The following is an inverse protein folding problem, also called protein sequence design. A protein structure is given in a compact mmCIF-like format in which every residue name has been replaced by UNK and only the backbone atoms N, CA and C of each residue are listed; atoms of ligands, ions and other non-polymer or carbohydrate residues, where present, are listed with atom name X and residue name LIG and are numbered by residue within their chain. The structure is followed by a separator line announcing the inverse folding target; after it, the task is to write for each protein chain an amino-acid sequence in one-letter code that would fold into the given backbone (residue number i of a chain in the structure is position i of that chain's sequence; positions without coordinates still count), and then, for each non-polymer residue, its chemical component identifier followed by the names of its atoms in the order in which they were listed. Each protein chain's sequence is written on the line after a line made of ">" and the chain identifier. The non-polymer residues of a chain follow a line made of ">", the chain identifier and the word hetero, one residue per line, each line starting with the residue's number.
data_IF_975472835149
#
_entry.id   IF_975472835149
#
_cell.length_a   1.000
_cell.length_b   1.000
_cell.length_c   1.000
_cell.angle_alpha   90.00
_cell.angle_beta   90.00
_cell.angle_gamma   90.00
#
_symmetry.space_group_name_H-M   'P 1'
#
loop_
_entity.id
_entity.type
_entity.pdbx_description
1 polymer ?
#
# COMPACT_ATOMS: atom_id res chain seq x y z
N UNK A 1 -9.22 57.93 -37.23
CA UNK A 1 -9.48 55.91 -38.01
C UNK A 1 -8.90 55.63 -36.97
N UNK A 2 -9.47 54.85 -36.55
CA UNK A 2 -9.98 53.66 -35.18
C UNK A 2 -9.06 53.00 -35.74
N UNK A 3 -8.42 51.89 -35.19
CA UNK A 3 -8.01 50.37 -36.01
C UNK A 3 -8.45 49.99 -34.77
N UNK A 4 -9.98 48.92 -34.53
CA UNK A 4 -10.20 48.05 -33.67
C UNK A 4 -9.40 46.88 -33.41
N UNK A 5 -8.37 46.32 -32.61
CA UNK A 5 -7.77 45.10 -32.19
C UNK A 5 -8.41 44.49 -31.57
N UNK A 6 -9.45 43.76 -32.40
CA UNK A 6 -9.80 42.58 -31.99
C UNK A 6 -9.72 41.13 -31.73
N UNK A 7 -8.52 40.89 -30.86
CA UNK A 7 -7.51 39.91 -30.91
C UNK A 7 -8.04 38.99 -29.05
N UNK A 8 -8.75 38.21 -29.35
CA UNK A 8 -8.92 36.58 -29.01
C UNK A 8 -9.48 36.90 -27.49
N UNK A 9 -10.40 36.53 -26.97
CA UNK A 9 -10.65 36.37 -25.22
C UNK A 9 -11.23 34.79 -24.98
N UNK A 10 -10.92 33.98 -26.28
CA UNK A 10 -11.22 32.88 -26.14
C UNK A 10 -10.56 31.66 -26.09
N UNK A 11 -8.97 31.96 -26.13
CA UNK A 11 -7.99 30.81 -26.07
C UNK A 11 -7.65 31.24 -24.25
N UNK A 12 -7.55 31.85 -23.40
CA UNK A 12 -7.26 32.44 -22.15
C UNK A 12 -8.03 31.42 -21.16
N UNK A 13 -9.45 30.99 -21.27
CA UNK A 13 -10.20 30.27 -20.34
C UNK A 13 -9.96 28.81 -20.29
N UNK A 14 -9.40 27.76 -21.06
CA UNK A 14 -8.95 26.40 -20.42
C UNK A 14 -7.87 26.56 -19.65
N UNK A 15 -6.87 27.38 -19.73
CA UNK A 15 -6.04 26.96 -18.48
C UNK A 15 -6.32 27.75 -17.27
N UNK A 16 -7.07 28.03 -17.28
CA UNK A 16 -7.14 28.76 -16.00
C UNK A 16 -8.47 28.29 -14.79
N UNK A 17 -9.25 27.23 -14.79
CA UNK A 17 -10.15 26.37 -14.47
C UNK A 17 -9.32 25.96 -12.71
N UNK A 18 -8.01 26.02 -12.59
CA UNK A 18 -7.66 25.56 -11.26
C UNK A 18 -7.22 26.73 -10.30
N UNK A 19 -7.48 27.99 -10.92
CA UNK A 19 -6.71 28.95 -9.56
C UNK A 19 -7.84 29.62 -9.07
N UNK A 20 -7.73 30.19 -8.08
CA UNK A 20 -8.43 31.31 -7.11
C UNK A 20 -8.28 32.21 -7.88
N UNK A 21 -9.61 33.24 -7.59
CA UNK A 21 -10.02 34.15 -8.14
C UNK A 21 -8.24 35.92 -7.41
N UNK A 22 -8.00 35.43 -6.48
CA UNK A 22 -6.83 36.24 -6.55
C UNK A 22 -5.50 35.58 -6.89
N UNK A 23 -5.76 34.05 -7.62
CA UNK A 23 -4.30 33.95 -8.29
C UNK A 23 -4.62 34.16 -9.81
N UNK A 24 -5.95 34.31 -10.08
CA UNK A 24 -6.41 35.35 -11.67
C UNK A 24 -6.01 36.69 -11.83
N UNK A 25 -6.40 37.34 -10.77
CA UNK A 25 -5.97 38.46 -10.76
C UNK A 25 -4.76 38.72 -10.79
N UNK A 26 -3.86 37.90 -9.80
CA UNK A 26 -2.27 38.03 -10.02
C UNK A 26 -1.54 37.87 -11.30
N UNK A 27 -2.00 36.82 -11.88
CA UNK A 27 -2.05 36.43 -13.22
C UNK A 27 -1.93 37.59 -14.35
N UNK A 28 -3.64 38.12 -14.39
CA UNK A 28 -3.58 39.11 -15.21
C UNK A 28 -2.86 40.49 -14.82
N UNK A 29 -2.99 40.53 -13.89
CA UNK A 29 -2.12 41.79 -13.54
C UNK A 29 -0.66 41.51 -14.21
N UNK A 30 0.02 40.41 -13.53
CA UNK A 30 1.60 39.72 -14.33
C UNK A 30 1.55 40.22 -15.60
N UNK A 31 0.45 39.64 -16.44
CA UNK A 31 1.13 39.76 -17.59
C UNK A 31 1.06 41.30 -18.12
N UNK A 32 -0.13 41.81 -17.63
CA UNK A 32 -0.84 43.75 -18.34
C UNK A 32 0.59 43.90 -18.08
N UNK A 33 1.55 43.95 -17.03
CA UNK A 33 2.68 44.69 -16.39
C UNK A 33 3.93 44.25 -17.31
N UNK A 34 4.22 43.74 -18.11
CA UNK A 34 5.44 42.34 -18.77
C UNK A 34 5.98 41.83 -17.75
N UNK A 35 5.69 41.58 -16.55
CA UNK A 35 6.09 40.52 -15.72
C UNK A 35 6.40 38.93 -15.92
N UNK A 36 5.55 38.84 -16.74
CA UNK A 36 5.69 37.68 -17.92
C UNK A 36 5.63 37.86 -18.83
N UNK A 37 6.45 37.65 -19.98
CA UNK A 37 6.40 37.49 -21.34
C UNK A 37 5.66 35.90 -21.33
N UNK A 38 4.53 36.39 -22.24
CA UNK A 38 3.32 35.27 -22.95
C UNK A 38 3.81 35.07 -23.87
N UNK A 39 4.78 34.76 -24.78
CA UNK A 39 5.27 34.30 -26.07
C UNK A 39 6.25 33.95 -25.90
N UNK A 40 7.32 34.31 -24.81
CA UNK A 40 8.33 33.49 -24.10
C UNK A 40 7.98 32.29 -23.70
N UNK A 41 6.98 32.39 -22.68
CA UNK A 41 6.09 30.84 -21.59
C UNK A 41 5.52 30.51 -22.83
N UNK A 42 4.86 30.64 -24.19
CA UNK A 42 4.10 29.79 -24.73
C UNK A 42 5.82 28.94 -25.79
N UNK A 43 6.34 29.22 -25.58
CA UNK A 43 7.68 28.81 -26.39
C UNK A 43 8.47 27.46 -25.71
N UNK A 44 7.65 28.38 -24.20
CA UNK A 44 8.77 27.28 -23.74
C UNK A 44 7.97 26.02 -23.25
N UNK A 45 6.38 26.41 -22.55
CA UNK A 45 5.24 25.25 -23.09
C UNK A 45 5.48 24.19 -24.29
N UNK A 46 5.84 24.86 -25.27
CA UNK A 46 5.82 24.42 -26.56
C UNK A 46 6.91 22.95 -26.92
N UNK A 47 7.93 23.75 -26.54
CA UNK A 47 9.15 22.99 -26.05
C UNK A 47 9.10 22.07 -25.05
N UNK A 48 8.48 22.04 -24.02
CA UNK A 48 8.44 21.19 -23.28
C UNK A 48 7.48 20.00 -23.76
N UNK A 49 6.17 20.52 -24.46
CA UNK A 49 5.16 19.54 -24.91
C UNK A 49 5.84 18.47 -26.00
N UNK A 50 6.54 19.47 -26.60
CA UNK A 50 7.51 18.77 -27.89
C UNK A 50 8.46 17.58 -27.26
N UNK A 51 9.28 17.74 -26.12
CA UNK A 51 10.05 16.70 -25.32
C UNK A 51 9.10 15.73 -24.90
N UNK A 52 8.51 16.24 -24.39
CA UNK A 52 7.24 15.05 -23.96
C UNK A 52 7.07 14.10 -24.78
N UNK A 53 6.64 14.80 -26.29
CA UNK A 53 6.14 13.94 -27.21
C UNK A 53 7.03 13.00 -27.78
N UNK A 54 8.45 13.79 -27.89
CA UNK A 54 9.33 12.90 -28.08
C UNK A 54 10.03 11.51 -27.20
N UNK A 55 9.87 11.86 -25.89
CA UNK A 55 10.43 10.70 -24.71
C UNK A 55 9.52 9.47 -25.12
N UNK A 56 8.00 10.32 -25.08
CA UNK A 56 6.80 8.92 -25.12
C UNK A 56 6.74 8.37 -26.52
N UNK A 57 7.74 8.45 -27.48
CA UNK A 57 7.69 8.10 -28.82
C UNK A 57 8.45 6.82 -28.83
N UNK A 58 7.40 5.39 -29.03
CA UNK A 58 7.61 4.05 -28.88
C UNK A 58 8.74 3.28 -29.29
N UNK A 59 9.76 3.95 -30.87
CA UNK A 59 10.22 3.40 -31.87
C UNK A 59 11.31 4.13 -31.08
N UNK A 60 12.84 3.39 -31.65
CA UNK A 60 14.03 4.33 -31.75
C UNK A 60 14.27 5.39 -32.66
N UNK A 61 14.65 6.55 -32.41
CA UNK A 61 15.43 7.18 -33.42
C UNK A 61 16.85 6.56 -33.68
N UNK A 62 17.42 6.27 -34.97
CA UNK A 62 18.72 6.07 -35.43
C UNK A 62 19.19 6.64 -36.12
N UNK A 63 20.88 6.66 -36.59
CA UNK A 63 21.14 7.05 -37.61
C UNK A 63 21.86 6.14 -38.54
N UNK A 64 21.42 5.78 -39.69
CA UNK A 64 21.85 4.96 -40.52
C UNK A 64 23.35 4.99 -41.04
N UNK A 65 23.95 3.45 -41.84
CA UNK A 65 25.36 3.96 -42.10
C UNK A 65 25.37 5.28 -43.36
N UNK A 66 24.24 5.48 -43.67
CA UNK A 66 24.33 6.44 -44.68
C UNK A 66 24.00 8.17 -44.61
N UNK A 67 24.38 7.78 -43.01
CA UNK A 67 24.49 9.23 -42.51
C UNK A 67 22.71 9.80 -42.08
N UNK A 68 21.49 8.75 -42.59
CA UNK A 68 20.78 9.82 -42.35
C UNK A 68 19.50 9.13 -41.02
N UNK A 69 18.63 9.82 -40.86
CA UNK A 69 18.14 9.48 -39.77
C UNK A 69 16.57 8.71 -39.89
N UNK A 70 16.57 7.89 -39.38
CA UNK A 70 15.33 6.86 -39.06
C UNK A 70 14.69 6.72 -38.07
N UNK A 71 13.30 6.68 -37.80
CA UNK A 71 12.31 5.99 -37.14
C UNK A 71 11.22 5.47 -37.80
N UNK A 72 10.72 4.88 -36.74
CA UNK A 72 9.16 4.12 -37.44
C UNK A 72 8.23 5.41 -36.59
N UNK A 73 6.44 5.30 -37.50
CA UNK A 73 5.83 5.74 -37.00
C UNK A 73 4.79 4.57 -37.31
N UNK A 74 3.46 4.86 -36.14
CA UNK A 74 2.67 3.86 -35.87
C UNK A 74 1.57 3.81 -37.53
N UNK A 75 1.51 2.56 -38.08
CA UNK A 75 0.50 2.66 -39.59
C UNK A 75 -0.43 1.59 -39.27
N UNK A 76 -1.98 2.19 -38.55
CA UNK A 76 -3.10 1.22 -38.37
C UNK A 76 -2.59 0.52 -37.41
N UNK A 77 -3.69 -0.28 -36.45
CA UNK A 77 -3.72 -1.04 -35.76
C UNK A 77 -2.99 -1.82 -35.05
N UNK A 78 -2.10 -2.40 -36.24
CA UNK A 78 -0.47 -3.26 -35.75
C UNK A 78 0.59 -2.69 -37.08
N UNK A 79 0.44 -1.73 -37.59
CA UNK A 79 1.59 -1.89 -38.65
C UNK A 79 2.58 -0.69 -38.08
N UNK A 80 3.33 -0.56 -38.52
CA UNK A 80 4.77 0.44 -38.45
C UNK A 80 4.95 0.96 -39.93
N UNK A 81 5.29 2.56 -40.09
CA UNK A 81 5.82 2.61 -41.44
C UNK A 81 7.40 3.70 -40.74
N UNK A 82 8.05 2.90 -41.75
CA UNK A 82 9.54 3.34 -41.95
C UNK A 82 9.66 4.68 -42.16
N UNK A 83 9.82 6.09 -41.57
CA UNK A 83 10.67 7.51 -42.03
C UNK A 83 12.06 7.92 -41.95
N UNK A 84 12.59 8.26 -42.79
CA UNK A 84 13.80 9.22 -43.52
C UNK A 84 13.95 10.71 -43.36
N UNK A 85 14.90 11.29 -42.78
CA UNK A 85 15.47 12.56 -43.15
C UNK A 85 16.76 12.46 -42.83
N UNK A 86 17.31 14.08 -43.38
CA UNK A 86 18.67 14.23 -43.87
C UNK A 86 19.31 14.09 -41.92
N UNK A 87 18.46 14.88 -41.18
CA UNK A 87 19.13 15.63 -39.67
C UNK A 87 18.67 14.76 -39.08
N UNK A 88 18.71 14.94 -37.94
CA UNK A 88 18.31 14.49 -36.95
C UNK A 88 16.54 15.43 -35.80
N UNK A 89 17.22 16.62 -36.24
CA UNK A 89 15.85 17.66 -35.95
C UNK A 89 14.93 17.73 -37.07
N UNK A 90 15.29 17.08 -38.16
CA UNK A 90 14.07 17.02 -39.23
C UNK A 90 13.40 15.53 -38.70
N UNK A 91 13.68 14.49 -38.30
CA UNK A 91 13.24 13.58 -37.97
C UNK A 91 12.50 13.51 -36.33
N UNK A 92 12.45 14.40 -35.59
CA UNK A 92 12.16 14.71 -34.07
C UNK A 92 10.67 15.28 -34.65
N UNK A 93 11.54 16.66 -35.72
CA UNK A 93 9.90 17.11 -36.09
C UNK A 93 9.16 16.34 -36.78
N UNK A 94 9.61 15.41 -37.72
CA UNK A 94 8.79 14.59 -38.37
C UNK A 94 7.60 13.80 -37.21
N UNK A 95 8.52 13.23 -35.92
CA UNK A 95 7.56 12.63 -35.08
C UNK A 95 6.16 13.73 -34.45
N UNK A 96 7.13 14.57 -33.95
CA UNK A 96 5.98 15.39 -33.51
C UNK A 96 5.11 15.72 -34.09
N UNK A 97 5.18 15.99 -35.51
CA UNK A 97 4.37 16.29 -36.36
C UNK A 97 3.09 14.80 -36.80
N UNK A 98 3.26 13.91 -36.72
CA UNK A 98 2.30 13.04 -36.82
C UNK A 98 1.82 12.83 -35.32
N UNK A 99 2.25 13.08 -34.20
CA UNK A 99 1.67 12.58 -33.01
C UNK A 99 0.90 14.05 -32.93
N UNK A 100 1.10 15.22 -33.23
CA UNK A 100 -0.03 16.44 -33.29
C UNK A 100 -0.97 16.15 -34.59
N UNK A 101 -0.89 15.31 -35.67
CA UNK A 101 -1.61 15.30 -36.24
C UNK A 101 -2.73 13.90 -36.18
N UNK A 102 -2.08 12.55 -35.38
CA UNK A 102 -2.54 11.80 -34.90
C UNK A 102 -2.53 12.17 -33.39
N UNK A 103 -3.54 12.72 -32.46
CA UNK A 103 -3.36 12.98 -31.41
C UNK A 103 -3.96 11.47 -30.83
N UNK A 104 -2.87 10.79 -30.00
CA UNK A 104 -3.61 9.61 -29.47
C UNK A 104 -5.00 10.21 -28.90
N UNK A 105 -6.03 9.04 -29.47
CA UNK A 105 -6.99 9.19 -29.10
C UNK A 105 -6.78 8.98 -27.69
N UNK A 106 -7.48 10.16 -27.00
CA UNK A 106 -7.55 9.50 -25.56
C UNK A 106 -8.57 8.63 -25.15
N UNK A 107 -8.02 8.14 -25.03
CA UNK A 107 -8.92 6.40 -24.59
C UNK A 107 -10.16 6.88 -23.89
N UNK A 108 -11.23 7.05 -25.10
CA UNK A 108 -12.72 7.46 -24.62
C UNK A 108 -12.90 6.53 -23.69
N UNK A 109 -13.02 6.84 -22.58
CA UNK A 109 -13.99 5.97 -21.38
C UNK A 109 -15.08 5.82 -21.60
N UNK A 110 -15.37 4.77 -22.45
CA UNK A 110 -16.77 4.22 -22.93
C UNK A 110 -17.37 3.12 -21.69
N UNK A 111 -16.53 2.32 -21.24
CA UNK A 111 -17.28 1.14 -20.55
C UNK A 111 -16.66 1.34 -19.36
N UNK A 112 -17.58 0.79 -18.10
CA UNK A 112 -16.41 0.80 -16.71
C UNK A 112 -15.23 0.36 -16.94
N UNK A 113 -14.98 -0.89 -17.40
CA UNK A 113 -13.63 -1.30 -17.78
C UNK A 113 -12.46 -0.73 -18.12
N UNK A 114 -12.69 0.64 -19.11
CA UNK A 114 -11.86 1.81 -19.50
C UNK A 114 -11.76 2.91 -18.48
N UNK A 115 -12.79 2.77 -17.42
CA UNK A 115 -13.11 4.01 -16.54
C UNK A 115 -11.83 3.24 -15.34
N UNK A 116 -12.29 2.04 -15.22
CA UNK A 116 -10.92 1.02 -13.80
C UNK A 116 -10.02 1.13 -14.43
N UNK A 117 -9.20 1.02 -15.66
CA UNK A 117 -7.90 0.81 -15.74
C UNK A 117 -7.25 2.71 -16.31
N UNK A 118 -8.22 3.52 -16.56
CA UNK A 118 -7.95 4.87 -16.16
C UNK A 118 -7.95 5.26 -14.97
N UNK A 119 -8.37 4.90 -13.69
CA UNK A 119 -7.84 4.64 -12.64
C UNK A 119 -6.65 4.02 -12.23
N UNK A 120 -6.69 3.01 -12.61
CA UNK A 120 -5.11 1.90 -12.25
C UNK A 120 -4.17 2.72 -12.85
N UNK A 121 -4.28 3.39 -14.06
CA UNK A 121 -3.01 4.05 -14.52
C UNK A 121 -2.78 5.23 -13.52
N UNK A 122 -3.27 5.88 -12.96
CA UNK A 122 -2.95 7.01 -12.24
C UNK A 122 -2.79 6.51 -10.83
N UNK A 123 -3.34 5.77 -10.11
CA UNK A 123 -3.27 5.62 -8.98
C UNK A 123 -2.22 4.01 -8.55
N UNK A 124 -1.99 3.64 -9.71
CA UNK A 124 -0.95 2.62 -9.27
C UNK A 124 0.79 3.19 -9.56
N UNK A 125 0.66 4.57 -10.10
CA UNK A 125 1.79 5.43 -9.56
C UNK A 125 2.03 6.02 -8.26
N UNK A 126 1.42 6.15 -6.98
CA UNK A 126 0.71 6.51 -6.20
C UNK A 126 0.86 5.30 -5.04
N UNK A 127 1.01 4.58 -5.52
CA UNK A 127 1.02 3.22 -4.61
C UNK A 127 2.31 2.74 -4.64
N UNK A 128 2.55 1.56 -3.34
CA UNK A 128 3.73 0.75 -3.35
C UNK A 128 3.43 -0.51 -4.24
N UNK A 129 4.48 -1.43 -4.84
CA UNK A 129 4.13 -2.45 -6.02
C UNK A 129 3.39 -3.64 -5.41
N UNK A 130 3.09 -3.88 -3.78
CA UNK A 130 2.55 -4.76 -3.25
C UNK A 130 1.28 -4.10 -2.90
N UNK A 131 0.58 -2.85 -3.50
CA UNK A 131 -0.41 -2.78 -3.61
C UNK A 131 -1.16 -2.54 -5.15
N UNK A 132 0.04 -2.46 -5.88
CA UNK A 132 -0.59 -2.88 -7.44
C UNK A 132 -0.51 -4.76 -7.19
N UNK A 133 0.06 -5.01 -6.89
CA UNK A 133 -0.38 -6.59 -7.02
C UNK A 133 -1.66 -6.92 -6.39
N UNK A 134 -1.95 -6.01 -4.79
CA UNK A 134 -3.29 -6.52 -4.62
C UNK A 134 -4.24 -6.05 -5.57
N UNK A 135 -4.56 -4.87 -6.09
CA UNK A 135 -5.45 -4.46 -7.04
C UNK A 135 -5.68 -5.33 -8.07
N UNK A 136 -4.65 -5.99 -8.34
CA UNK A 136 -4.10 -7.08 -9.50
C UNK A 136 -5.08 -8.46 -9.41
N UNK A 137 -5.16 -8.80 -8.18
CA UNK A 137 -5.84 -10.03 -7.75
C UNK A 137 -7.37 -9.82 -7.48
N UNK A 138 -7.27 -8.56 -6.69
CA UNK A 138 -8.94 -7.78 -7.01
C UNK A 138 -9.83 -7.75 -7.90
N UNK A 139 -8.98 -7.19 -8.74
CA UNK A 139 -9.27 -7.23 -10.00
C UNK A 139 -10.15 -8.36 -10.61
N UNK A 140 -9.42 -9.59 -10.57
CA UNK A 140 -9.49 -10.66 -11.20
C UNK A 140 -10.43 -11.63 -10.29
N UNK A 141 -10.80 -11.27 -9.31
CA UNK A 141 -11.68 -11.50 -7.97
C UNK A 141 -12.99 -11.29 -8.32
N UNK A 142 -13.28 -9.56 -8.82
CA UNK A 142 -14.52 -9.07 -8.73
C UNK A 142 -15.04 -8.68 -9.68
N UNK A 143 -14.11 -8.10 -10.70
CA UNK A 143 -14.11 -7.22 -11.68
C UNK A 143 -14.29 -8.68 -13.39
N UNK A 144 -13.12 -9.17 -13.32
CA UNK A 144 -12.52 -9.78 -14.43
C UNK A 144 -13.97 -11.11 -14.78
N UNK A 145 -14.52 -11.03 -16.07
CA UNK A 145 -15.74 -12.17 -16.60
C UNK A 145 -16.55 -11.59 -15.97
N UNK A 146 -17.12 -10.30 -15.45
CA UNK A 146 -18.53 -10.16 -15.26
C UNK A 146 -18.58 -9.24 -16.38
N UNK A 147 -20.47 -9.46 -16.94
CA UNK A 147 -21.12 -8.00 -17.51
C UNK A 147 -20.56 -6.76 -17.27
N UNK A 148 -21.16 -6.67 -15.87
CA UNK A 148 -20.63 -5.08 -15.38
C UNK A 148 -20.17 -4.52 -15.91
N UNK A 149 -18.31 -4.59 -16.22
CA UNK A 149 -17.24 -4.43 -16.71
C UNK A 149 -17.44 -3.81 -18.07
N UNK A 150 -18.32 -4.43 -18.91
CA UNK A 150 -18.56 -4.15 -20.45
C UNK A 150 -19.70 -3.44 -20.42
N UNK A 151 -20.70 -3.04 -19.43
CA UNK A 151 -21.70 -1.57 -19.28
C UNK A 151 -21.22 -0.05 -19.77
N UNK A 152 -21.72 0.58 -20.88
CA UNK A 152 -21.08 1.91 -21.07
C UNK A 152 -21.39 2.38 -19.77
N UNK A 153 -20.08 3.03 -19.62
CA UNK A 153 -20.03 4.01 -18.28
C UNK A 153 -20.94 5.18 -17.90
N UNK A 154 -21.91 5.24 -19.18
CA UNK A 154 -22.58 6.62 -19.14
C UNK A 154 -24.04 5.87 -18.20
N UNK A 155 -23.91 4.73 -18.62
CA UNK A 155 -25.64 4.22 -18.32
C UNK A 155 -25.47 3.12 -17.36
N UNK A 156 -24.54 3.42 -16.77
CA UNK A 156 -24.40 2.67 -15.23
C UNK A 156 -25.15 3.16 -14.20
N UNK A 157 -26.38 2.97 -13.62
CA UNK A 157 -27.23 3.65 -12.58
C UNK A 157 -27.19 2.95 -11.37
N UNK A 158 -27.53 3.92 -10.52
CA UNK A 158 -27.25 3.10 -8.95
C UNK A 158 -27.49 1.66 -8.58
N UNK A 159 -28.47 1.39 -9.57
CA UNK A 159 -29.17 0.16 -9.37
C UNK A 159 -28.42 -0.86 -9.39
N UNK A 160 -28.07 -0.85 -11.56
CA UNK A 160 -26.98 -1.37 -11.06
C UNK A 160 -25.67 -1.69 -10.10
N UNK A 161 -25.62 -0.92 -10.17
CA UNK A 161 -23.99 -0.83 -8.88
C UNK A 161 -24.73 -2.16 -7.96
N UNK A 162 -25.79 -1.44 -7.06
CA UNK A 162 -26.56 -2.47 -6.18
C UNK A 162 -26.76 -3.85 -6.62
N UNK A 163 -27.27 -4.28 -7.54
CA UNK A 163 -27.32 -5.45 -7.73
C UNK A 163 -26.34 -6.24 -8.02
N UNK A 164 -24.79 -5.26 -8.92
CA UNK A 164 -23.44 -5.62 -8.64
C UNK A 164 -22.82 -6.15 -7.55
N UNK A 165 -22.67 -5.50 -6.33
CA UNK A 165 -22.74 -5.28 -5.31
C UNK A 165 -22.89 -6.97 -4.79
N UNK A 166 -24.11 -6.82 -4.54
CA UNK A 166 -25.06 -7.63 -3.50
C UNK A 166 -24.69 -8.88 -4.03
N UNK A 167 -24.66 -9.33 -5.73
CA UNK A 167 -24.69 -10.53 -6.90
C UNK A 167 -23.12 -11.21 -5.73
N UNK A 168 -22.11 -10.06 -6.13
CA UNK A 168 -20.61 -10.38 -5.95
C UNK A 168 -20.31 -11.08 -4.50
N UNK A 169 -20.52 -9.80 -3.81
CA UNK A 169 -20.95 -10.43 -1.95
C UNK A 169 -21.50 -11.63 -1.52
N UNK A 170 -22.88 -12.33 -2.50
CA UNK A 170 -23.33 -13.49 -2.33
C UNK A 170 -22.27 -14.28 -2.61
N UNK A 171 -22.50 -14.67 -3.95
CA UNK A 171 -21.51 -14.80 -4.80
C UNK A 171 -20.00 -15.72 -4.19
N UNK A 172 -18.98 -14.66 -3.57
CA UNK A 172 -17.73 -14.69 -3.35
C UNK A 172 -17.79 -14.76 -1.83
N UNK A 173 -18.75 -15.15 -1.42
CA UNK A 173 -18.75 -14.94 0.42
C UNK A 173 -18.45 -14.11 0.87
N UNK A 174 -18.71 -12.76 0.54
CA UNK A 174 -17.22 -11.69 1.02
C UNK A 174 -17.91 -11.11 2.55
N UNK A 175 -17.04 -11.00 3.18
CA UNK A 175 -16.76 -10.05 4.38
C UNK A 175 -17.04 -9.04 4.59
N UNK A 176 -17.36 -8.46 5.59
CA UNK A 176 -17.98 -6.48 5.44
C UNK A 176 -16.74 -5.64 5.30
N UNK A 177 -15.38 -6.12 5.12
CA UNK A 177 -14.03 -5.80 4.75
C UNK A 177 -14.02 -5.84 3.92
N UNK A 178 -13.91 -7.49 2.54
CA UNK A 178 -13.99 -7.18 1.84
C UNK A 178 -14.79 -6.40 0.79
N UNK A 179 -16.43 -6.49 1.22
CA UNK A 179 -17.22 -5.97 0.74
C UNK A 179 -16.91 -4.30 0.56
N UNK A 180 -16.20 -3.74 1.79
CA UNK A 180 -15.88 -2.26 1.64
C UNK A 180 -14.93 -1.86 0.89
N UNK A 181 -13.98 -3.17 0.40
CA UNK A 181 -12.93 -2.85 -0.68
C UNK A 181 -13.62 -2.61 -2.02
N UNK A 182 -14.38 -4.12 -2.56
CA UNK A 182 -15.02 -3.43 -3.38
C UNK A 182 -16.10 -2.60 -3.76
N UNK A 183 -16.89 -1.99 -2.69
CA UNK A 183 -17.40 -0.75 -2.96
C UNK A 183 -16.09 0.45 -3.21
N UNK A 184 -15.26 0.44 -2.76
CA UNK A 184 -14.19 1.30 -2.93
C UNK A 184 -13.70 1.45 -4.32
N UNK A 185 -13.75 0.56 -4.85
CA UNK A 185 -13.32 0.48 -5.73
C UNK A 185 -13.88 1.05 -7.13
N UNK A 186 -15.31 0.35 -6.83
CA UNK A 186 -16.59 1.16 -7.84
C UNK A 186 -16.63 2.73 -7.50
N UNK A 187 -16.44 2.95 -6.52
CA UNK A 187 -16.15 4.28 -6.14
C UNK A 187 -15.32 5.29 -6.77
N UNK A 188 -14.51 4.57 -6.85
CA UNK A 188 -13.16 5.77 -7.41
C UNK A 188 -13.15 5.41 -8.57
N UNK A 189 -13.59 4.48 -9.39
CA UNK A 189 -13.92 4.20 -10.76
C UNK A 189 -14.75 5.17 -11.39
N UNK A 190 -15.80 5.33 -10.99
CA UNK A 190 -16.90 6.41 -10.80
C UNK A 190 -16.44 7.43 -11.20
N UNK A 191 -15.61 7.91 -9.83
CA UNK A 191 -15.03 8.90 -9.68
C UNK A 191 -14.42 9.71 -10.55
N UNK A 192 -13.58 8.80 -10.88
CA UNK A 192 -12.57 8.86 -12.26
C UNK A 192 -12.98 9.59 -13.14
N UNK A 193 -14.24 8.44 -13.85
CA UNK A 193 -14.82 8.66 -14.91
C UNK A 193 -15.66 10.26 -14.81
N UNK A 194 -16.17 10.44 -13.51
CA UNK A 194 -16.60 12.08 -13.56
C UNK A 194 -15.57 12.98 -13.56
N UNK A 195 -14.50 13.21 -12.70
CA UNK A 195 -13.46 13.98 -13.41
C UNK A 195 -13.05 13.75 -14.90
N UNK A 196 -12.88 12.68 -15.91
CA UNK A 196 -12.44 13.10 -17.06
C UNK A 196 -14.08 13.10 -17.79
N UNK A 197 -14.80 13.87 -17.68
CA UNK A 197 -16.33 14.34 -18.04
C UNK A 197 -16.75 12.84 -18.86
N UNK A 198 -16.83 12.00 -18.28
CA UNK A 198 -17.00 10.60 -19.11
C UNK A 198 -18.40 9.95 -19.05
N UNK A 199 -18.72 11.29 -17.65
CA UNK A 199 -19.83 10.74 -16.75
C UNK A 199 -20.63 12.09 -16.56
N UNK A 200 -21.90 12.72 -16.48
CA UNK A 200 -22.34 13.56 -15.83
C UNK A 200 -22.60 13.71 -14.50
N UNK A 201 -23.22 12.73 -14.10
CA UNK A 201 -23.72 12.47 -12.99
C UNK A 201 -22.62 11.41 -11.93
N UNK A 202 -23.14 11.21 -10.87
CA UNK A 202 -22.43 10.50 -9.93
C UNK A 202 -23.53 9.03 -9.29
N UNK A 203 -23.90 7.96 -9.75
CA UNK A 203 -24.53 6.90 -9.28
C UNK A 203 -24.23 5.93 -7.70
N UNK A 204 -22.64 6.77 -7.61
CA UNK A 204 -22.38 6.24 -6.15
C UNK A 204 -22.80 7.22 -5.07
N UNK A 205 -23.91 8.47 -5.43
CA UNK A 205 -23.76 9.67 -4.62
C UNK A 205 -24.59 9.22 -3.06
N UNK A 206 -25.16 8.54 -3.20
CA UNK A 206 -26.36 8.26 -2.23
C UNK A 206 -25.81 6.82 -1.50
N UNK A 207 -24.91 5.93 -2.29
CA UNK A 207 -24.33 4.37 -1.97
C UNK A 207 -23.64 4.95 -0.75
N UNK A 208 -23.94 4.23 0.15
CA UNK A 208 -23.13 3.58 1.30
C UNK A 208 -22.63 2.32 1.73
N UNK A 209 -21.30 1.75 1.49
CA UNK A 209 -20.85 0.24 2.05
C UNK A 209 -21.44 -0.37 3.00
N UNK A 210 -22.01 0.51 4.06
CA UNK A 210 -22.99 -0.48 4.94
C UNK A 210 -24.42 -0.70 4.81
N UNK A 211 -25.22 -0.43 3.70
CA UNK A 211 -25.76 -0.85 3.07
C UNK A 211 -26.17 -2.24 2.78
N UNK A 212 -24.71 -3.03 2.40
CA UNK A 212 -24.39 -4.28 1.36
C UNK A 212 -23.97 -4.93 2.76
N UNK A 213 -23.61 -4.53 4.05
CA UNK A 213 -23.25 -5.65 5.25
C UNK A 213 -24.32 -6.75 5.56
N UNK A 214 -25.41 -6.04 5.17
CA UNK A 214 -26.55 -7.02 5.70
C UNK A 214 -26.25 -8.78 4.85
N UNK A 215 -26.02 -8.45 3.43
CA UNK A 215 -25.18 -9.58 2.67
C UNK A 215 -24.09 -10.13 2.98
N UNK A 216 -22.95 -9.90 3.82
CA UNK A 216 -21.60 -10.64 4.12
C UNK A 216 -21.90 -11.30 4.81
N UNK A 217 -21.08 -12.38 5.00
CA UNK A 217 -20.73 -13.41 5.87
C UNK A 217 -19.78 -12.63 6.71
N UNK A 218 -20.54 -13.57 8.26
CA UNK A 218 -19.73 -13.20 9.49
C UNK A 218 -18.98 -14.15 9.69
N UNK A 219 -17.41 -13.73 9.12
CA UNK A 219 -16.24 -14.71 9.50
C UNK A 219 -15.28 -14.01 10.89
N UNK A 220 -15.98 -14.25 12.10
CA UNK A 220 -15.09 -13.91 12.74
C UNK A 220 -14.83 -14.99 13.97
N UNK A 221 -13.73 -15.07 13.81
CA UNK A 221 -12.76 -16.15 14.37
C UNK A 221 -12.88 -15.55 15.94
N UNK A 222 -13.11 -17.00 16.53
CA UNK A 222 -13.04 -16.88 18.09
C UNK A 222 -11.95 -16.13 18.51
N UNK A 223 -11.92 -15.46 20.20
CA UNK A 223 -10.87 -15.21 20.60
C UNK A 223 -9.74 -16.10 20.63
N UNK A 224 -9.72 -17.24 21.07
CA UNK A 224 -8.68 -18.56 21.10
C UNK A 224 -8.23 -18.53 19.73
N UNK A 225 -8.47 -17.85 18.80
CA UNK A 225 -7.75 -18.00 17.21
C UNK A 225 -7.20 -16.77 17.04
N UNK A 226 -7.04 -15.70 17.76
CA UNK A 226 -7.02 -14.35 17.75
C UNK A 226 -5.75 -14.06 18.65
N UNK A 227 -5.34 -14.86 19.95
CA UNK A 227 -4.29 -14.94 20.76
C UNK A 227 -4.01 -15.96 21.64
N UNK A 228 -2.88 -15.76 21.70
CA UNK A 228 -2.35 -17.16 22.81
C UNK A 228 -3.03 -17.01 24.59
N UNK A 229 -3.17 -17.73 25.05
CA UNK A 229 -3.61 -18.13 26.08
C UNK A 229 -2.37 -18.08 27.18
N UNK A 230 -2.73 -17.93 28.54
CA UNK A 230 -1.33 -18.40 29.56
C UNK A 230 -0.55 -19.94 29.17
N UNK A 231 -1.36 -20.56 29.36
CA UNK A 231 -0.92 -21.81 28.92
C UNK A 231 -0.43 -22.13 28.02
N UNK A 232 -0.99 -21.60 26.72
CA UNK A 232 -0.41 -21.90 25.44
C UNK A 232 1.04 -21.11 25.13
N UNK A 233 1.56 -19.71 26.06
CA UNK A 233 2.76 -18.99 26.43
C UNK A 233 3.42 -19.77 26.74
N UNK A 234 3.22 -20.36 28.16
CA UNK A 234 4.27 -21.07 29.02
C UNK A 234 4.55 -22.26 28.35
N UNK A 235 3.58 -23.35 27.53
CA UNK A 235 4.08 -24.47 26.92
C UNK A 235 5.25 -23.91 25.13
N UNK A 236 4.38 -22.96 25.10
CA UNK A 236 5.89 -21.99 23.51
C UNK A 236 6.97 -21.79 24.31
N UNK A 237 7.30 -21.16 25.65
CA UNK A 237 8.24 -20.80 25.93
C UNK A 237 9.44 -21.82 26.72
N UNK A 238 8.53 -22.99 27.42
CA UNK A 238 9.17 -24.71 27.74
C UNK A 238 9.85 -25.27 26.24
N UNK A 239 9.25 -25.03 25.17
CA UNK A 239 9.40 -25.74 23.49
C UNK A 239 10.57 -24.35 23.09
N UNK A 240 10.41 -23.30 23.87
CA UNK A 240 11.77 -22.57 22.98
C UNK A 240 12.73 -22.89 23.87
N UNK A 241 13.06 -22.83 24.95
CA UNK A 241 14.19 -23.65 26.12
C UNK A 241 14.22 -24.81 25.46
N UNK A 242 13.81 -25.90 25.26
CA UNK A 242 14.25 -26.94 24.81
C UNK A 242 14.72 -27.17 23.16
N UNK A 243 14.49 -25.69 22.64
CA UNK A 243 15.24 -25.62 21.07
C UNK A 243 16.39 -25.20 21.23
N UNK A 244 16.00 -24.26 21.94
CA UNK A 244 17.81 -23.20 22.40
C UNK A 244 19.02 -24.61 23.01
N UNK A 245 18.36 -25.49 23.39
CA UNK A 245 19.58 -26.49 24.34
C UNK A 245 19.97 -27.38 22.90
N UNK A 246 18.36 -28.05 22.36
CA UNK A 246 18.84 -28.85 21.24
C UNK A 246 19.75 -28.47 20.00
N UNK A 247 19.04 -27.21 19.85
CA UNK A 247 19.65 -26.38 18.01
C UNK A 247 20.04 -24.75 18.85
N UNK A 248 20.80 -24.76 19.28
CA UNK A 248 20.89 -23.70 19.50
C UNK A 248 21.81 -22.23 18.47
N UNK A 249 21.69 -23.43 17.73
CA UNK A 249 21.80 -22.48 16.21
C UNK A 249 20.68 -22.18 15.42
N UNK A 250 19.43 -22.16 15.24
CA UNK A 250 18.41 -22.15 14.53
C UNK A 250 17.93 -21.02 15.14
N UNK A 251 18.33 -19.50 14.62
CA UNK A 251 17.88 -18.60 15.04
C UNK A 251 16.71 -18.05 15.20
N UNK A 252 15.76 -18.44 13.93
CA UNK A 252 14.22 -18.12 13.93
C UNK A 252 13.45 -18.67 15.61
N UNK A 253 14.06 -19.62 16.07
CA UNK A 253 13.31 -19.78 17.53
C UNK A 253 13.33 -18.16 18.34
N UNK A 254 14.78 -17.43 18.89
CA UNK A 254 15.29 -16.28 19.30
C UNK A 254 14.16 -15.43 18.91
N UNK A 255 14.03 -14.97 17.60
CA UNK A 255 13.04 -14.05 16.90
C UNK A 255 11.77 -14.09 16.90
N UNK A 256 11.07 -15.66 17.22
CA UNK A 256 9.51 -15.81 17.88
C UNK A 256 9.67 -15.59 19.14
N UNK A 257 10.92 -15.75 19.87
CA UNK A 257 10.67 -15.89 21.50
C UNK A 257 10.81 -13.87 21.81
N UNK A 258 11.37 -13.18 21.05
CA UNK A 258 11.51 -11.80 20.68
C UNK A 258 9.76 -11.14 20.66
N UNK A 259 9.23 -12.07 19.68
CA UNK A 259 8.25 -11.50 18.91
C UNK A 259 6.72 -11.79 20.32
N UNK A 260 6.83 -13.00 21.36
CA UNK A 260 5.95 -12.83 22.82
C UNK A 260 6.54 -12.18 23.53
N UNK A 261 7.51 -11.43 23.63
CA UNK A 261 8.05 -11.00 24.98
C UNK A 261 7.62 -9.35 24.52
N UNK A 262 7.83 -8.62 23.26
CA UNK A 262 7.20 -7.33 22.70
C UNK A 262 6.33 -7.19 21.94
N UNK A 263 5.38 -8.02 21.24
CA UNK A 263 4.70 -7.92 20.31
C UNK A 263 4.74 -7.21 19.02
N UNK A 264 6.17 -7.03 18.69
CA UNK A 264 6.69 -5.89 17.44
C UNK A 264 6.34 -7.30 16.30
N UNK A 265 6.02 -6.16 15.29
CA UNK A 265 5.49 -6.75 14.00
C UNK A 265 7.11 -7.88 13.44
N UNK A 266 6.81 -8.67 12.45
CA UNK A 266 7.79 -9.74 12.14
C UNK A 266 9.09 -9.17 11.46
N UNK A 267 8.00 -8.09 10.23
CA UNK A 267 9.23 -7.65 9.51
C UNK A 267 10.26 -6.61 10.55
N UNK A 268 9.40 -5.79 11.56
CA UNK A 268 10.04 -4.87 12.44
C UNK A 268 11.60 -6.29 12.89
N UNK A 269 11.14 -7.25 13.69
CA UNK A 269 12.03 -7.82 14.36
C UNK A 269 13.16 -8.36 13.12
N UNK A 270 12.93 -8.67 11.74
CA UNK A 270 13.98 -9.43 11.07
C UNK A 270 14.84 -8.13 10.51
N UNK A 271 14.46 -6.91 10.67
CA UNK A 271 15.27 -5.93 10.13
C UNK A 271 16.08 -5.19 11.79
N UNK A 272 15.89 -5.30 12.64
CA UNK A 272 16.67 -4.94 13.86
C UNK A 272 18.27 -4.92 13.71
N UNK A 273 18.94 -4.39 13.89
CA UNK A 273 20.55 -4.18 13.82
C UNK A 273 21.14 -4.24 15.47
N UNK A 274 22.01 -4.16 15.57
CA UNK A 274 22.71 -4.62 16.81
C UNK A 274 23.08 -3.26 17.50
N UNK A 275 22.96 -2.06 16.17
CA UNK A 275 23.20 -0.77 16.88
C UNK A 275 21.98 0.05 17.20
N UNK A 276 20.71 -1.07 16.75
CA UNK A 276 19.22 -0.44 17.71
C UNK A 276 19.13 -0.74 19.19
N UNK A 277 19.80 -1.50 19.50
CA UNK A 277 19.71 -2.02 20.70
C UNK A 277 20.60 -1.29 21.23
N UNK A 278 19.82 -0.61 22.40
CA UNK A 278 20.04 0.49 23.46
C UNK A 278 20.74 -0.30 24.74
N UNK A 279 20.97 0.45 26.08
CA UNK A 279 21.89 0.50 26.82
C UNK A 279 19.91 -0.38 27.71
N UNK A 280 18.77 0.57 27.57
CA UNK A 280 17.41 0.63 28.44
C UNK A 280 16.22 0.28 26.88
N UNK A 281 16.28 0.21 25.81
CA UNK A 281 15.18 0.00 24.66
C UNK A 281 16.10 -0.75 23.59
N UNK A 282 15.12 -0.66 22.77
CA UNK A 282 15.08 -0.82 21.28
C UNK A 282 14.55 0.27 20.63
N UNK A 283 15.60 0.75 19.52
CA UNK A 283 14.73 1.54 18.32
C UNK A 283 13.93 0.92 17.61
N UNK A 284 12.86 1.12 17.02
CA UNK A 284 12.29 0.61 15.89
C UNK A 284 11.68 1.49 14.70
N UNK A 285 12.32 1.49 14.22
CA UNK A 285 12.47 2.89 12.91
C UNK A 285 12.27 1.86 11.44
N UNK A 286 12.54 0.54 11.05
CA UNK A 286 12.74 0.01 9.89
C UNK A 286 11.72 -1.22 10.16
N UNK A 287 11.52 -1.87 8.90
CA UNK A 287 10.62 -2.44 8.86
C UNK A 287 11.23 -3.69 7.64
N UNK A 288 11.19 -5.18 7.31
CA UNK A 288 11.77 -5.79 6.11
C UNK A 288 10.25 -5.77 5.56
N UNK A 289 9.94 -5.79 4.33
CA UNK A 289 9.39 -5.88 3.51
C UNK A 289 9.82 -6.37 2.18
N UNK A 290 8.67 -7.70 1.54
CA UNK A 290 9.09 -8.39 0.56
C UNK A 290 8.70 -7.79 -0.91
N UNK A 291 9.15 -7.23 -1.69
CA UNK A 291 8.50 -6.78 -2.86
C UNK A 291 7.91 -7.80 -4.11
N UNK A 292 6.99 -8.46 -4.59
CA UNK A 292 6.33 -9.01 -5.19
C UNK A 292 6.48 -8.60 -6.63
N UNK A 293 6.85 -7.49 -7.08
CA UNK A 293 7.54 -7.60 -8.63
C UNK A 293 9.04 -7.66 -8.64
N UNK A 294 9.83 -7.19 -7.91
CA UNK A 294 11.26 -7.60 -7.91
C UNK A 294 11.68 -8.59 -7.52
N UNK A 295 10.88 -9.52 -6.42
CA UNK A 295 10.90 -10.46 -5.50
C UNK A 295 12.11 -10.26 -4.69
N UNK A 296 12.57 -9.30 -4.38
CA UNK A 296 13.21 -9.08 -2.85
C UNK A 296 13.01 -8.69 -2.02
N UNK A 297 13.69 -8.44 -0.79
CA UNK A 297 13.68 -8.57 0.54
C UNK A 297 14.36 -6.66 0.79
N UNK A 298 13.51 -5.94 1.06
CA UNK A 298 13.75 -4.88 0.95
C UNK A 298 13.16 -4.33 2.87
N UNK A 299 14.47 -3.49 2.87
CA UNK A 299 14.40 -2.34 4.34
C UNK A 299 14.15 -1.15 4.18
N UNK A 300 12.67 -1.01 4.65
CA UNK A 300 12.11 0.29 4.61
C UNK A 300 11.80 0.68 6.07
N UNK A 301 11.63 2.20 6.19
CA UNK A 301 10.82 2.70 6.99
C UNK A 301 9.47 1.54 7.63
N UNK A 302 8.97 1.95 8.76
CA UNK A 302 7.95 1.29 9.92
C UNK A 302 6.44 1.56 8.73
N UNK A 303 5.78 0.88 8.83
CA UNK A 303 4.51 0.69 8.24
C UNK A 303 3.88 1.91 8.12
N UNK A 304 3.87 3.07 9.56
CA UNK A 304 3.53 4.21 9.82
C UNK A 304 4.48 5.12 9.67
N UNK A 305 5.70 5.28 9.03
CA UNK A 305 6.37 6.04 8.89
C UNK A 305 7.19 6.92 10.30
N UNK A 306 6.41 6.20 11.75
CA UNK A 306 6.99 6.61 12.89
C UNK A 306 8.20 5.77 13.54
N UNK A 307 9.13 6.25 14.19
CA UNK A 307 10.07 5.76 14.60
C UNK A 307 9.16 5.27 16.31
N UNK A 308 9.94 4.46 16.85
CA UNK A 308 9.27 4.26 18.06
C UNK A 308 10.44 3.46 19.10
N UNK A 309 10.29 3.78 20.37
CA UNK A 309 11.17 2.89 21.17
C UNK A 309 10.44 1.68 22.09
N UNK A 310 11.03 0.60 22.20
CA UNK A 310 10.39 -0.26 22.85
C UNK A 310 11.40 -0.47 24.50
N UNK A 311 11.12 -0.64 25.46
CA UNK A 311 11.94 -1.13 26.91
C UNK A 311 12.45 -2.09 26.69
N UNK A 312 13.81 -2.10 26.96
CA UNK A 312 14.64 -3.74 27.22
C UNK A 312 14.44 -4.46 28.29
N UNK A 313 13.34 -5.14 28.56
CA UNK A 313 13.64 -5.92 30.30
C UNK A 313 14.67 -6.69 30.22
N UNK A 314 14.80 -7.16 31.39
CA UNK A 314 15.46 -8.30 31.70
C UNK A 314 15.90 -9.63 30.99
N UNK A 315 14.61 -10.03 30.70
CA UNK A 315 14.46 -11.40 29.40
C UNK A 315 14.72 -10.95 28.25
N UNK A 316 14.37 -9.76 27.57
CA UNK A 316 14.71 -9.07 26.77
C UNK A 316 16.41 -9.38 26.27
N UNK A 317 17.10 -8.87 27.05
CA UNK A 317 18.72 -8.68 27.53
C UNK A 317 19.37 -10.04 27.62
N UNK A 318 18.61 -11.03 28.32
CA UNK A 318 19.54 -12.30 28.53
C UNK A 318 19.09 -12.33 26.85
N UNK A 319 17.94 -12.19 25.95
CA UNK A 319 17.89 -13.14 25.04
C UNK A 319 18.67 -12.54 23.96
N UNK A 320 19.10 -11.37 24.05
CA UNK A 320 19.94 -10.73 23.00
C UNK A 320 21.40 -11.09 23.37
N UNK A 321 21.79 -10.98 24.31
CA UNK A 321 23.04 -11.55 24.66
C UNK A 321 23.31 -13.37 23.85
N UNK A 322 21.86 -14.16 24.20
CA UNK A 322 22.24 -15.31 24.16
C UNK A 322 22.64 -15.64 22.34
N UNK A 323 21.86 -14.73 21.60
CA UNK A 323 21.65 -14.53 20.38
C UNK A 323 23.28 -14.18 19.59
N UNK A 324 23.50 -13.02 20.17
CA UNK A 324 24.94 -12.54 20.05
C UNK A 324 26.25 -13.40 20.08
N UNK A 325 25.81 -14.08 21.25
CA UNK A 325 27.42 -15.61 21.74
C UNK A 325 26.88 -16.61 20.76
N UNK A 326 25.37 -16.67 20.42
CA UNK A 326 25.19 -18.17 19.45
C UNK A 326 25.84 -17.74 17.88
N UNK A 327 25.24 -17.08 17.44
CA UNK A 327 25.95 -16.33 16.15
C UNK A 327 27.18 -16.05 16.03
N UNK A 328 27.84 -15.49 16.81
CA UNK A 328 29.36 -15.54 17.63
C UNK A 328 30.13 -16.70 17.00
N UNK A 329 29.77 -17.73 18.40
CA UNK A 329 30.41 -18.98 17.69
C UNK A 329 30.34 -19.98 16.79
N UNK A 330 28.98 -19.93 16.08
CA UNK A 330 28.60 -20.16 15.01
C UNK A 330 29.55 -19.45 13.34
N UNK A 331 29.66 -18.15 14.00
CA UNK A 331 30.37 -16.95 12.79
C UNK A 331 29.29 -16.90 11.94
N UNK A 332 27.97 -16.60 12.17
CA UNK A 332 26.97 -16.05 11.95
C UNK A 332 26.93 -14.20 11.69
N UNK A 333 27.34 -13.81 13.71
CA UNK A 333 27.66 -12.80 13.62
C UNK A 333 28.20 -11.39 12.31
N UNK A 334 27.02 -10.51 12.27
CA UNK A 334 26.75 -9.96 11.41
C UNK A 334 26.28 -8.36 12.24
N UNK A 335 25.82 -7.42 10.74
CA UNK A 335 25.26 -6.15 11.21
C UNK A 335 23.52 -6.59 11.95
N UNK A 336 23.10 -7.37 11.93
CA UNK A 336 21.67 -8.21 12.00
C UNK A 336 21.39 -8.86 13.31
N UNK A 337 20.62 -8.46 13.98
CA UNK A 337 20.51 -8.97 15.19
C UNK A 337 20.32 -10.68 14.92
N UNK A 338 19.36 -10.96 14.01
CA UNK A 338 19.24 -12.15 13.95
C UNK A 338 19.75 -12.30 12.50
N UNK A 339 20.31 -13.20 12.65
CA UNK A 339 21.47 -14.06 11.49
C UNK A 339 21.88 -15.31 11.71
N UNK A 340 21.66 -16.09 10.38
CA UNK A 340 22.15 -17.29 10.52
C UNK A 340 23.08 -17.73 9.14
N UNK A 341 23.72 -19.02 8.81
CA UNK A 341 24.65 -19.10 7.78
C UNK A 341 24.27 -18.09 6.24
N UNK A 342 22.87 -18.12 5.99
CA UNK A 342 22.67 -17.49 4.77
C UNK A 342 22.80 -15.74 4.83
N UNK A 343 23.09 -15.30 5.95
CA UNK A 343 23.15 -13.94 6.74
C UNK A 343 21.68 -13.60 7.48
N UNK A 344 21.03 -12.42 6.79
CA UNK A 344 20.03 -11.57 8.19
C UNK A 344 18.74 -13.01 7.65
N UNK A 345 17.87 -13.33 9.08
CA UNK A 345 16.84 -14.05 8.57
C UNK A 345 15.79 -13.17 7.81
N UNK A 346 14.33 -13.62 6.98
CA UNK A 346 13.36 -13.50 6.39
C UNK A 346 12.45 -13.89 7.23
N UNK A 347 11.24 -12.66 7.39
CA UNK A 347 9.88 -13.16 8.03
C UNK A 347 8.91 -14.33 8.12
N UNK A 348 9.31 -14.90 6.79
CA UNK A 348 8.97 -16.02 6.67
C UNK A 348 9.24 -17.37 7.34
N UNK A 349 10.63 -17.24 7.16
CA UNK A 349 11.65 -18.49 7.81
C UNK A 349 11.16 -18.24 9.43
N UNK A 350 10.99 -16.90 10.53
CA UNK A 350 10.01 -16.87 11.44
C UNK A 350 8.52 -17.28 11.45
N UNK A 351 7.72 -17.10 10.90
CA UNK A 351 6.35 -17.07 10.74
C UNK A 351 6.51 -18.95 10.32
N UNK A 352 6.87 -19.36 9.73
CA UNK A 352 7.29 -21.02 10.00
C UNK A 352 7.61 -21.46 10.90
N UNK A 353 8.86 -20.82 11.75
CA UNK A 353 9.19 -21.43 12.85
C UNK A 353 7.63 -21.36 14.57
N UNK A 354 7.14 -20.44 13.88
CA UNK A 354 5.86 -20.27 14.95
C UNK A 354 4.69 -21.55 14.76
N UNK A 355 4.80 -21.60 13.70
CA UNK A 355 3.64 -22.68 12.67
C UNK A 355 3.97 -23.86 13.75
N UNK A 356 5.44 -24.27 13.01
CA UNK A 356 6.10 -25.36 13.57
C UNK A 356 5.58 -25.89 15.36
N UNK A 357 6.05 -24.72 15.70
CA UNK A 357 5.84 -24.77 17.24
C UNK A 357 4.88 -25.01 17.81
N UNK A 358 3.63 -24.05 17.10
CA UNK A 358 2.19 -24.67 17.73
C UNK A 358 1.72 -26.34 17.51
N UNK A 359 2.17 -26.34 16.21
CA UNK A 359 2.14 -28.08 16.11
C UNK A 359 2.60 -28.99 17.21
N UNK A 360 4.38 -29.31 17.26
CA UNK A 360 4.99 -29.55 18.20
C UNK A 360 4.34 -29.52 19.25
N UNK A 361 3.44 -28.45 19.85
CA UNK A 361 3.13 -28.51 21.09
C UNK A 361 1.23 -28.86 21.06
N UNK A 362 0.64 -29.12 20.03
CA UNK A 362 -0.41 -29.14 19.99
C UNK A 362 -1.58 -28.47 19.68
N UNK A 363 -0.30 -26.95 20.27
CA UNK A 363 -1.53 -25.82 20.12
C UNK A 363 -2.33 -25.72 19.03
N UNK A 364 -3.42 -24.77 18.92
CA UNK A 364 -3.94 -24.55 17.56
C UNK A 364 -2.93 -23.41 16.63
N UNK A 365 -2.87 -23.51 15.78
CA UNK A 365 -2.39 -23.02 14.57
C UNK A 365 -2.14 -21.32 14.93
N UNK A 366 -1.06 -20.21 15.13
CA UNK A 366 -1.92 -19.27 15.43
C UNK A 366 0.09 -18.63 14.46
N UNK A 367 -0.63 -17.39 13.74
CA UNK A 367 0.14 -16.52 13.05
C UNK A 367 1.17 -15.74 14.27
N UNK A 368 2.84 -14.92 13.88
CA UNK A 368 3.29 -14.65 14.61
C UNK A 368 2.64 -13.18 15.34
N UNK A 369 1.68 -12.57 14.55
CA UNK A 369 1.15 -12.11 14.52
C UNK A 369 -0.22 -11.41 15.90
N UNK A 370 -0.30 -12.95 16.37
CA UNK A 370 -0.99 -13.34 17.47
C UNK A 370 -0.26 -12.72 18.61
N UNK A 371 0.80 -13.11 18.81
CA UNK A 371 1.70 -12.15 20.07
C UNK A 371 1.40 -10.81 20.33
N UNK A 372 1.71 -10.20 19.10
CA UNK A 372 1.38 -8.72 19.36
C UNK A 372 -0.10 -8.37 19.91
N UNK A 373 -1.32 -9.44 19.67
CA UNK A 373 -2.56 -8.99 20.17
C UNK A 373 -2.39 -9.30 21.76
N UNK A 374 -1.86 -10.49 21.62
CA UNK A 374 -1.67 -11.14 23.33
C UNK A 374 -0.86 -10.40 24.04
N UNK A 375 0.04 -9.79 23.57
CA UNK A 375 0.84 -8.61 24.35
C UNK A 375 -0.44 -7.49 24.83
N UNK A 376 -0.95 -6.77 23.59
CA UNK A 376 -1.71 -5.67 23.98
C UNK A 376 -3.05 -5.69 24.90
N UNK A 377 -3.13 -7.35 24.64
CA UNK A 377 -4.78 -7.39 25.61
C UNK A 377 -4.04 -7.46 27.04
N UNK A 378 -2.75 -8.52 27.21
CA UNK A 378 -2.32 -8.05 28.57
C UNK A 378 -2.00 -6.83 29.48
N UNK A 379 -1.67 -5.84 28.27
CA UNK A 379 -1.35 -4.48 28.70
C UNK A 379 -2.41 -3.81 29.25
N UNK A 380 -3.56 -4.26 28.39
CA UNK A 380 -4.78 -3.48 28.66
C UNK A 380 -5.16 -4.13 29.76
N UNK A 381 -5.33 -5.66 29.86
CA UNK A 381 -6.33 -6.24 31.12
C UNK A 381 -5.63 -5.93 32.71
N UNK A 382 -4.03 -5.18 32.58
CA UNK A 382 -3.69 -4.99 33.49
C UNK A 382 -3.55 -3.63 33.80
N UNK A 383 -4.32 -2.85 33.48
CA UNK A 383 -4.69 -1.01 33.61
C UNK A 383 -3.63 -0.60 32.47
N UNK A 384 -2.92 -0.51 32.23
CA UNK A 384 -2.31 0.29 30.94
C UNK A 384 -3.52 0.93 29.93
N UNK A 385 -3.18 2.34 29.80
CA UNK A 385 -3.72 3.53 29.12
C UNK A 385 -3.86 2.82 27.63
N UNK A 386 -4.63 3.14 26.98
CA UNK A 386 -4.87 3.29 25.61
C UNK A 386 -3.48 4.07 24.39
N UNK A 387 -3.30 4.84 25.31
CA UNK A 387 -2.35 5.94 25.00
C UNK A 387 -0.90 4.72 25.03
N UNK A 388 -0.90 4.28 26.02
CA UNK A 388 0.64 3.73 26.53
C UNK A 388 0.70 2.38 25.07
N UNK A 389 -0.03 1.73 26.21
CA UNK A 389 -0.44 0.47 24.90
C UNK A 389 -0.05 0.25 23.39
N UNK A 390 -1.15 1.64 22.90
CA UNK A 390 -0.74 2.35 21.19
C UNK A 390 1.04 2.68 21.28
N UNK A 391 0.87 3.36 21.98
CA UNK A 391 2.98 3.63 21.53
C UNK A 391 3.41 3.00 21.78
N UNK A 392 3.77 2.23 22.70
CA UNK A 392 4.66 0.49 23.20
C UNK A 392 4.66 -0.03 21.60
N UNK A 393 2.96 -0.24 21.05
CA UNK A 393 2.90 -1.70 19.55
C UNK A 393 3.16 -0.54 18.58
N UNK A 394 2.84 0.99 18.54
CA UNK A 394 3.24 1.87 17.21
C UNK A 394 1.60 1.60 16.49
N UNK A 395 0.71 1.84 17.33
CA UNK A 395 -0.67 2.03 16.45
C UNK A 395 -1.17 3.32 16.81
N UNK A 396 -2.34 3.79 16.34
CA UNK A 396 -3.10 4.70 17.13
C UNK A 396 -4.20 3.95 17.94
N UNK A 397 -4.68 4.93 18.90
CA UNK A 397 -5.32 4.42 19.98
C UNK A 397 -6.95 3.71 19.32
N UNK A 398 -7.53 4.34 18.37
CA UNK A 398 -8.49 3.90 17.79
C UNK A 398 -8.01 2.27 17.20
N UNK A 399 -6.96 2.26 16.42
CA UNK A 399 -6.80 0.56 16.04
C UNK A 399 -6.49 -0.40 17.12
N UNK A 400 -5.63 0.47 17.97
CA UNK A 400 -5.37 -0.38 18.76
C UNK A 400 -6.63 -1.25 19.82
N UNK A 401 -7.72 -0.24 20.01
CA UNK A 401 -9.24 -0.65 21.10
C UNK A 401 -9.94 -1.45 19.87
N UNK A 402 -10.06 -1.44 18.65
CA UNK A 402 -10.61 -1.77 17.65
C UNK A 402 -9.81 -2.97 17.33
N UNK A 403 -8.79 -3.40 16.90
CA UNK A 403 -8.60 -4.76 16.40
C UNK A 403 -7.22 -5.72 17.36
N UNK A 404 -7.00 -4.35 18.34
CA UNK A 404 -6.06 -5.70 19.50
C UNK A 404 -6.25 -5.29 20.64
N UNK A 405 -7.11 -5.14 21.63
CA UNK A 405 -7.87 -5.26 22.58
C UNK A 405 -8.41 -6.18 22.54
N UNK A 406 -8.29 -7.14 23.43
CA UNK A 406 -9.00 -8.63 24.00
C UNK A 406 -9.44 -8.59 25.01
N UNK A 407 -10.59 -9.16 25.76
CA UNK A 407 -10.35 -9.72 27.55
C UNK A 407 -9.97 -10.85 27.89
N UNK A 408 -8.50 -10.80 28.41
CA UNK A 408 -7.93 -11.88 28.63
C UNK A 408 -8.33 -12.55 30.35
N UNK A 409 -8.93 -11.47 31.19
CA UNK A 409 -9.16 -11.57 32.55
C UNK A 409 -9.97 -12.80 32.81
N UNK A 410 -9.99 -14.02 33.50
CA UNK A 410 -10.15 -14.89 33.83
C UNK A 410 -11.48 -14.37 34.97
N UNK A 411 -12.50 -15.33 35.23
CA UNK A 411 -13.67 -15.33 36.27
C UNK A 411 -13.53 -15.11 37.35
N UNK A 412 -12.28 -15.25 37.94
CA UNK A 412 -12.13 -15.27 39.40
C UNK A 412 -11.61 -13.55 39.45
N UNK A 413 -11.04 -13.19 38.67
CA UNK A 413 -10.46 -11.53 38.49
C UNK A 413 -11.66 -10.49 38.38
N UNK A 414 -12.77 -11.22 37.29
CA UNK A 414 -13.71 -10.55 37.32
C UNK A 414 -14.60 -10.21 38.52
N UNK A 415 -14.72 -11.34 39.41
CA UNK A 415 -15.38 -11.43 40.40
C UNK A 415 -14.90 -10.52 41.60
N UNK A 416 -13.30 -10.56 41.62
CA UNK A 416 -12.84 -9.45 42.77
C UNK A 416 -12.95 -8.14 42.45
N UNK A 417 -13.02 -7.56 40.93
CA UNK A 417 -13.25 -6.51 40.64
C UNK A 417 -14.96 -6.44 41.13
N UNK A 418 -15.41 -6.84 40.62
CA UNK A 418 -16.94 -6.56 41.43
C UNK A 418 -16.83 -6.73 43.05
N UNK A 419 -16.51 -7.59 43.18
CA UNK A 419 -16.57 -7.59 45.14
C UNK A 419 -15.54 -5.70 45.35
N UNK A 420 -14.96 -5.61 44.83
CA UNK A 420 -14.15 -3.99 44.96
C UNK A 420 -15.05 -3.30 44.74
N UNK A 421 -16.12 -3.19 43.84
CA UNK A 421 -17.42 -2.21 43.29
C UNK A 421 -17.88 -2.07 44.21
N UNK A 422 -18.54 -3.56 44.55
CA UNK A 422 -19.80 -3.41 45.48
C UNK A 422 -19.60 -3.29 47.25
N UNK A 423 -18.31 -3.09 47.87
CA UNK A 423 -17.96 -2.32 49.24
C UNK A 423 -17.74 -1.05 48.95
N UNK A 424 -18.00 -0.59 48.07
CA UNK A 424 -18.21 1.06 47.89
C UNK A 424 -19.09 1.78 47.98
#
# INVERSE_FOLDING_TARGET
>A
MEITNCVTHETTNAAVMGLGSNEQEMLNFAIKNGIIDLPHLQDQVEMMKNAEILQNHQYKIWQGNNQKWYTYLPDGKDGRKQVKRSTKAAIEKAVIQYYRKNPKEERKIKTFKDAYEHWRSVQDTLVCHNTVCKYNTDRKRYFDNTSFVKKNIQDITEEDIKVFIVKTVKEKELCKKACKTLFSYIKNTIYSARVNKAIAGDPMEFLQAKQFYQYCVEKEKPLEQKIFSDLDLNSLHERFDLDHEKKPDYIPTYAVQLASLTGMRVGEIVALKWEDIKVDYIVINKSEKYDRITKEYIIDKTKNKKDRVFPKTKEIEKLFNTVKYVEQINGFLCEWVFADKDGRIHAPKVSSCIKNKCKQQGIRNRGIHSFRKTVNSKLKCNGVSTTVAASLLGHTEEVNEKYYTFDTTDLKYKTKIIEEIEVK
#
